data_IF_943465295240
#
_entry.id   IF_943465295240
#
_cell.length_a   1.000
_cell.length_b   1.000
_cell.length_c   1.000
_cell.angle_alpha   90.00
_cell.angle_beta   90.00
_cell.angle_gamma   90.00
#
_symmetry.space_group_name_H-M   'P 1'
#
loop_
_entity.id
_entity.type
_entity.pdbx_description
1 polymer ?
#
# COMPACT_ATOMS: atom_id res chain seq x y z
N UNK A 1 -28.50 -15.28 2.08
CA UNK A 1 -28.46 -14.16 1.03
C UNK A 1 -27.45 -14.82 -0.02
N UNK A 2 -27.07 -14.56 -1.37
CA UNK A 2 -26.32 -14.66 -1.97
C UNK A 2 -26.21 -13.47 -2.54
N UNK A 3 -24.59 -12.96 -2.55
CA UNK A 3 -24.13 -12.07 -3.05
C UNK A 3 -23.11 -12.44 -3.97
N UNK A 4 -22.17 -11.32 -4.50
CA UNK A 4 -20.87 -11.02 -5.13
C UNK A 4 -19.77 -11.74 -4.13
N UNK A 5 -18.79 -12.36 -4.04
CA UNK A 5 -17.33 -12.52 -3.29
C UNK A 5 -16.98 -10.85 -2.99
N UNK A 6 -17.14 -10.72 -1.87
CA UNK A 6 -15.67 -9.48 -1.37
C UNK A 6 -14.77 -9.28 -1.92
N UNK A 7 -13.82 -8.15 -1.78
CA UNK A 7 -12.76 -7.76 -2.40
C UNK A 7 -12.16 -6.73 -1.25
N UNK A 8 -10.93 -7.24 -0.61
CA UNK A 8 -9.95 -6.46 0.09
C UNK A 8 -9.41 -5.68 -0.75
N UNK A 9 -9.00 -4.70 -1.16
CA UNK A 9 -8.13 -3.70 -1.65
C UNK A 9 -6.71 -3.47 -0.95
N UNK A 10 -6.60 -3.89 0.62
CA UNK A 10 -5.70 -3.79 1.72
C UNK A 10 -5.13 -4.86 2.77
N UNK A 11 -4.60 -5.74 2.09
CA UNK A 11 -4.37 -7.05 2.44
C UNK A 11 -2.93 -7.00 2.44
N UNK A 12 -1.75 -7.59 3.18
CA UNK A 12 -0.66 -8.03 3.83
C UNK A 12 -0.39 -9.60 3.56
N UNK A 13 0.11 -10.20 2.27
CA UNK A 13 0.52 -11.42 2.43
C UNK A 13 1.75 -11.95 2.89
N UNK A 14 2.83 -10.74 3.08
CA UNK A 14 3.89 -10.73 3.30
C UNK A 14 5.14 -11.35 2.87
N UNK A 15 4.83 -12.52 1.65
CA UNK A 15 5.96 -13.06 0.59
C UNK A 15 5.73 -12.28 -0.14
N UNK A 16 7.29 -12.28 -0.71
CA UNK A 16 8.13 -13.17 0.17
C UNK A 16 8.66 -12.34 1.02
N UNK A 17 9.87 -12.54 1.83
CA UNK A 17 10.73 -12.29 2.42
C UNK A 17 10.04 -12.32 4.37
N UNK A 18 9.15 -12.72 4.95
CA UNK A 18 8.10 -12.33 6.18
C UNK A 18 7.42 -13.46 6.20
N UNK A 19 7.44 -14.75 5.60
CA UNK A 19 7.03 -15.85 5.60
C UNK A 19 6.39 -16.63 6.79
N UNK A 20 7.52 -15.92 7.63
CA UNK A 20 7.29 -16.43 9.16
C UNK A 20 5.60 -15.95 9.90
N UNK A 21 5.44 -14.79 9.28
CA UNK A 21 4.29 -13.85 9.37
C UNK A 21 2.98 -14.57 8.52
N UNK A 22 2.96 -14.30 7.60
CA UNK A 22 2.32 -14.96 7.23
C UNK A 22 3.00 -15.78 5.29
N UNK A 23 2.23 -16.21 4.54
CA UNK A 23 2.66 -17.03 3.04
C UNK A 23 1.29 -15.99 1.94
N UNK A 24 1.55 -16.14 1.14
CA UNK A 24 0.41 -15.91 0.03
C UNK A 24 -0.71 -17.38 -0.11
N UNK A 25 -0.15 -18.13 0.18
CA UNK A 25 -1.41 -19.47 0.46
C UNK A 25 -2.01 -19.31 1.63
N UNK A 26 -1.01 -18.98 2.93
CA UNK A 26 -2.53 -19.04 4.07
C UNK A 26 -3.30 -17.72 4.18
N UNK A 27 -2.62 -16.24 3.68
CA UNK A 27 -3.43 -15.13 3.04
C UNK A 27 -4.52 -15.70 2.30
N UNK A 28 -4.29 -16.19 1.01
CA UNK A 28 -5.39 -16.12 0.43
C UNK A 28 -6.26 -17.40 0.84
N UNK A 29 -6.26 -17.97 1.70
CA UNK A 29 -6.96 -19.28 2.68
C UNK A 29 -7.70 -18.71 3.50
N UNK A 30 -6.81 -17.75 4.38
CA UNK A 30 -7.88 -16.84 5.24
C UNK A 30 -8.93 -15.95 4.44
N UNK A 31 -8.69 -15.03 3.68
CA UNK A 31 -9.35 -14.47 2.40
C UNK A 31 -11.10 -15.04 2.35
N UNK A 32 -10.64 -16.16 1.52
CA UNK A 32 -11.44 -16.69 1.01
C UNK A 32 -12.28 -17.56 2.47
N UNK A 33 -12.16 -18.05 3.70
CA UNK A 33 -12.73 -18.58 4.75
C UNK A 33 -13.56 -17.02 5.11
N UNK A 34 -13.39 -15.75 5.03
CA UNK A 34 -13.90 -14.70 5.25
C UNK A 34 -14.92 -14.26 4.31
N UNK A 35 -14.81 -14.98 3.05
CA UNK A 35 -15.70 -14.68 1.95
C UNK A 35 -15.10 -13.69 0.68
N UNK A 36 -14.20 -13.54 1.17
CA UNK A 36 -13.05 -12.48 -0.24
C UNK A 36 -12.83 -13.69 -1.27
N UNK A 37 -13.19 -13.34 -2.40
CA UNK A 37 -12.50 -13.96 -3.79
C UNK A 37 -11.36 -12.83 -4.65
N UNK A 38 -11.08 -12.21 -3.98
CA UNK A 38 -9.80 -11.01 -4.18
C UNK A 38 -9.25 -10.46 -3.39
N UNK A 39 -8.21 -10.10 -3.42
CA UNK A 39 -7.10 -9.27 -2.25
C UNK A 39 -6.37 -8.75 -3.05
N UNK A 40 -5.91 -7.03 -2.25
CA UNK A 40 -5.00 -6.02 -3.18
C UNK A 40 -3.98 -6.85 -2.04
N UNK A 41 -2.22 -6.72 -2.59
CA UNK A 41 -1.68 -7.03 -1.65
C UNK A 41 -0.70 -5.76 -1.70
N UNK A 42 -0.34 -5.48 -0.62
CA UNK A 42 0.86 -4.10 -0.27
C UNK A 42 2.34 -4.52 -0.57
N UNK A 43 3.18 -3.87 -1.10
CA UNK A 43 4.44 -3.96 -1.34
C UNK A 43 5.63 -3.86 -0.54
N UNK A 44 5.09 -3.69 1.02
CA UNK A 44 5.66 -4.19 1.76
C UNK A 44 6.60 -5.77 2.84
N UNK A 45 7.16 -5.72 1.22
CA UNK A 45 8.20 -7.70 1.65
C UNK A 45 9.32 -7.34 1.22
N UNK A 46 10.38 -8.19 1.79
CA UNK A 46 11.69 -8.46 1.39
C UNK A 46 11.96 -9.34 0.30
N UNK A 47 12.48 -9.07 -0.64
CA UNK A 47 13.05 -7.51 -1.27
C UNK A 47 11.28 -6.59 -1.02
N UNK A 48 11.53 -5.58 -1.22
CA UNK A 48 10.58 -5.18 -1.51
C UNK A 48 9.71 -5.02 -2.65
N UNK A 49 8.34 -4.96 -3.17
CA UNK A 49 7.88 -4.73 -4.70
C UNK A 49 7.93 -3.65 -5.48
N UNK A 50 9.33 -3.62 -5.85
CA UNK A 50 9.65 -2.27 -6.35
C UNK A 50 9.93 -2.53 -8.02
N UNK A 51 10.15 -4.12 -8.19
CA UNK A 51 10.35 -4.17 -9.36
C UNK A 51 9.58 -5.61 -10.05
N UNK A 52 10.00 -5.83 -11.26
CA UNK A 52 8.73 -6.94 -12.01
C UNK A 52 9.17 -8.12 -11.32
N UNK A 53 10.27 -8.31 -10.80
CA UNK A 53 10.26 -9.89 -10.52
C UNK A 53 10.27 -10.31 -9.52
N UNK A 54 9.67 -9.10 -7.94
CA UNK A 54 9.07 -9.48 -6.67
C UNK A 54 7.10 -9.50 -7.47
N UNK A 55 7.15 -8.82 -8.13
CA UNK A 55 5.68 -8.96 -8.54
C UNK A 55 5.39 -9.88 -9.25
N UNK A 56 6.30 -10.69 -10.37
CA UNK A 56 5.94 -12.19 -11.16
C UNK A 56 6.21 -12.90 -9.83
N UNK A 57 6.60 -13.06 -8.94
CA UNK A 57 7.06 -14.21 -7.88
C UNK A 57 5.52 -14.11 -6.97
N UNK A 58 5.47 -12.95 -6.32
CA UNK A 58 4.08 -13.04 -6.04
C UNK A 58 2.72 -13.35 -6.91
N UNK A 59 2.75 -13.11 -8.10
CA UNK A 59 1.55 -13.45 -8.63
C UNK A 59 1.56 -15.27 -9.29
N UNK A 60 2.62 -15.88 -9.09
CA UNK A 60 3.24 -17.40 -9.22
C UNK A 60 2.99 -17.87 -7.92
N UNK A 61 3.44 -17.74 -6.79
CA UNK A 61 2.76 -17.69 -5.36
C UNK A 61 1.32 -17.76 -5.43
N UNK A 62 0.52 -16.96 -6.04
CA UNK A 62 -1.19 -16.47 -5.85
C UNK A 62 -1.46 -17.87 -6.73
N UNK A 63 -0.80 -17.92 -8.05
CA UNK A 63 -1.46 -19.10 -8.77
C UNK A 63 -1.21 -20.74 -8.60
N UNK A 64 -0.12 -20.39 -8.04
CA UNK A 64 -0.04 -22.03 -7.03
C UNK A 64 -0.65 -22.12 -6.02
N UNK A 65 -1.37 -21.04 -4.97
CA UNK A 65 -2.11 -21.78 -3.85
C UNK A 65 -3.83 -21.36 -5.09
N UNK A 66 -4.38 -21.06 -5.53
CA UNK A 66 -5.90 -21.58 -6.68
C UNK A 66 -6.43 -21.35 -5.84
N UNK A 67 -7.00 -20.03 -4.78
CA UNK A 67 -7.82 -19.84 -4.26
C UNK A 67 -8.15 -18.85 -4.23
N UNK A 68 -8.06 -17.69 -4.04
CA UNK A 68 -8.66 -16.36 -4.35
C UNK A 68 -7.57 -15.86 -5.21
N UNK A 69 -7.85 -14.61 -6.26
CA UNK A 69 -7.66 -13.44 -6.88
C UNK A 69 -6.67 -12.63 -5.78
N UNK A 70 -4.75 -12.71 -6.63
CA UNK A 70 -4.41 -11.65 -5.79
C UNK A 70 -3.71 -10.01 -6.84
N UNK A 71 -4.44 -9.21 -6.30
CA UNK A 71 -3.96 -7.81 -7.25
C UNK A 71 -2.54 -7.31 -6.73
N UNK A 72 -1.20 -7.49 -7.03
CA UNK A 72 -0.25 -7.15 -6.54
C UNK A 72 -0.23 -5.41 -6.17
N UNK A 73 0.45 -4.68 -5.39
CA UNK A 73 0.51 -3.49 -5.50
C UNK A 73 2.12 -3.09 -5.55
N UNK A 74 2.27 -2.03 -6.13
CA UNK A 74 3.75 -2.02 -6.23
C UNK A 74 4.08 -0.68 -5.41
N UNK A 75 5.57 -0.46 -4.86
CA UNK A 75 6.36 0.24 -4.77
C UNK A 75 6.23 1.49 -5.56
N UNK A 76 6.06 3.30 -4.71
CA UNK A 76 5.87 3.76 -5.38
C UNK A 76 7.25 4.50 -5.40
N UNK A 77 8.20 4.25 -4.46
CA UNK A 77 9.66 4.40 -4.46
C UNK A 77 10.60 3.24 -4.29
N UNK A 78 11.63 3.18 -5.05
CA UNK A 78 12.77 2.47 -4.80
C UNK A 78 12.73 1.92 -3.38
N UNK A 79 12.73 0.58 -2.93
CA UNK A 79 12.74 0.10 -1.53
C UNK A 79 11.93 1.16 -0.26
N UNK A 80 10.71 1.27 -0.96
CA UNK A 80 10.13 2.58 -0.18
C UNK A 80 10.40 3.29 0.59
N UNK A 81 11.74 3.95 0.18
CA UNK A 81 12.73 5.18 0.96
C UNK A 81 11.86 6.50 0.70
N UNK A 82 11.00 6.64 -0.48
CA UNK A 82 10.49 8.20 -0.40
C UNK A 82 11.36 9.45 -1.57
N UNK A 83 12.88 8.65 -1.92
CA UNK A 83 13.98 9.01 -2.58
C UNK A 83 13.96 9.06 -3.75
N UNK A 84 13.52 8.37 -4.54
CA UNK A 84 13.67 8.21 -6.24
C UNK A 84 12.23 7.08 -6.47
N UNK A 85 11.66 7.27 -7.63
CA UNK A 85 10.40 6.55 -7.87
C UNK A 85 10.73 5.20 -8.26
N UNK A 86 10.19 4.02 -8.35
CA UNK A 86 10.18 2.94 -8.87
C UNK A 86 10.20 3.34 -10.43
N UNK A 87 10.06 1.74 -10.95
CA UNK A 87 10.00 1.44 -12.47
C UNK A 87 8.48 1.26 -12.78
N UNK A 88 7.48 2.80 -12.38
CA UNK A 88 5.82 1.75 -12.22
C UNK A 88 5.36 1.29 -13.46
N UNK A 89 5.72 2.06 -14.73
CA UNK A 89 5.37 1.01 -15.88
C UNK A 89 5.79 -0.30 -16.11
N UNK A 90 7.16 -0.63 -15.28
CA UNK A 90 7.39 -2.70 -15.05
C UNK A 90 6.40 -2.80 -14.33
N UNK A 91 6.16 -2.34 -13.16
CA UNK A 91 5.73 -2.74 -11.84
C UNK A 91 3.88 -2.91 -12.49
N UNK A 92 3.49 -2.42 -13.52
CA UNK A 92 2.06 -2.36 -14.51
C UNK A 92 2.19 -3.40 -15.47
N UNK A 93 3.37 -3.34 -16.22
CA UNK A 93 3.49 -4.27 -17.03
C UNK A 93 3.86 -5.84 -17.10
N UNK A 94 4.63 -6.16 -15.52
CA UNK A 94 4.41 -7.04 -14.49
C UNK A 94 3.10 -7.36 -13.85
N UNK A 95 1.84 -6.62 -13.83
CA UNK A 95 0.32 -7.37 -13.44
C UNK A 95 0.34 -6.07 -11.70
N UNK A 96 0.97 -5.11 -11.41
CA UNK A 96 0.20 -4.79 -10.56
C UNK A 96 -0.84 -3.55 -11.26
N UNK A 97 -1.72 -3.42 -9.94
CA UNK A 97 -2.99 -2.60 -10.00
C UNK A 97 -2.62 -0.92 -9.64
N UNK A 98 -2.17 -1.09 -8.32
CA UNK A 98 -1.85 0.06 -8.11
C UNK A 98 -0.32 0.33 -7.74
N UNK A 99 0.05 1.51 -7.10
CA UNK A 99 1.17 1.57 -6.32
C UNK A 99 0.83 2.17 -5.03
N UNK A 100 2.03 1.69 -4.11
CA UNK A 100 1.86 2.40 -2.85
C UNK A 100 2.87 2.31 -1.88
N UNK A 101 3.73 2.97 -1.71
CA UNK A 101 4.58 3.29 0.01
C UNK A 101 3.93 2.60 1.31
N UNK A 102 3.12 2.00 1.45
CA UNK A 102 2.05 1.41 2.62
C UNK A 102 3.27 1.10 3.80
N UNK A 103 2.91 1.86 4.92
CA UNK A 103 3.72 2.09 6.42
C UNK A 103 4.49 3.03 6.08
N UNK A 104 5.05 3.82 5.01
CA UNK A 104 6.08 5.09 4.77
C UNK A 104 5.07 5.82 4.09
N UNK A 105 4.81 7.08 4.76
CA UNK A 105 4.37 8.15 3.87
C UNK A 105 5.56 8.85 2.88
N UNK A 106 5.20 8.98 1.63
CA UNK A 106 5.69 9.53 0.43
C UNK A 106 6.05 11.13 1.27
N UNK A 107 6.76 11.50 2.02
CA UNK A 107 7.08 13.12 2.66
C UNK A 107 7.34 14.44 1.74
N UNK A 108 7.58 13.45 0.51
CA UNK A 108 8.31 14.92 -0.44
C UNK A 108 7.14 14.94 -1.65
N UNK A 109 6.42 16.23 -1.34
CA UNK A 109 5.58 16.37 -2.28
C UNK A 109 5.54 16.83 -4.03
N UNK A 110 6.81 17.00 -4.06
CA UNK A 110 7.53 16.29 -5.50
C UNK A 110 7.61 15.31 -5.96
N UNK A 111 7.67 14.31 -5.45
CA UNK A 111 8.09 13.00 -5.70
C UNK A 111 6.88 12.54 -5.61
N UNK A 112 5.33 13.22 -4.73
CA UNK A 112 4.67 12.15 -5.29
C UNK A 112 3.63 13.02 -6.06
N UNK A 113 3.72 13.88 -6.41
CA UNK A 113 3.22 14.97 -7.47
C UNK A 113 3.93 14.21 -9.05
N UNK A 114 5.17 13.73 -8.99
CA UNK A 114 6.02 13.04 -9.99
C UNK A 114 5.18 11.45 -10.08
N UNK A 115 5.25 11.12 -8.59
CA UNK A 115 4.64 9.41 -9.18
C UNK A 115 2.75 9.19 -9.41
N UNK A 116 2.06 10.48 -9.30
CA UNK A 116 1.00 10.85 -9.43
C UNK A 116 0.92 11.00 -10.97
N UNK A 117 1.46 11.92 -11.47
CA UNK A 117 1.78 12.17 -13.08
C UNK A 117 2.49 10.84 -14.26
N UNK A 118 3.06 9.92 -13.34
CA UNK A 118 4.01 9.07 -14.17
C UNK A 118 2.47 7.71 -13.95
N UNK A 119 2.62 7.49 -12.76
CA UNK A 119 1.12 6.43 -12.84
C UNK A 119 0.23 6.42 -13.77
N UNK A 120 -0.91 7.69 -13.44
CA UNK A 120 -1.46 8.09 -14.23
C UNK A 120 -1.79 7.95 -16.21
N UNK A 121 -0.27 7.74 -16.51
CA UNK A 121 0.18 7.11 -17.66
C UNK A 121 -0.04 6.13 -18.12
N UNK A 122 -0.69 4.91 -17.12
CA UNK A 122 -0.56 3.95 -16.93
C UNK A 122 -1.92 3.15 -16.30
N UNK A 123 -2.88 4.28 -16.23
CA UNK A 123 -4.48 4.34 -15.45
C UNK A 123 -4.33 3.19 -13.82
N UNK A 124 -3.05 3.68 -13.62
CA UNK A 124 -2.73 3.10 -12.24
C UNK A 124 -3.22 4.47 -10.71
N UNK A 125 -3.45 3.92 -9.78
CA UNK A 125 -4.26 4.53 -8.71
C UNK A 125 -3.04 4.78 -7.88
N UNK A 126 -2.63 5.91 -7.07
CA UNK A 126 -1.22 6.02 -6.03
C UNK A 126 -2.03 5.85 -5.23
N UNK A 127 -1.97 4.64 -3.57
CA UNK A 127 -2.25 4.74 -2.79
C UNK A 127 -1.28 5.20 -1.65
N UNK A 128 -1.45 6.18 -0.63
CA UNK A 128 -0.93 6.98 -0.05
C UNK A 128 -0.78 6.31 1.44
N UNK A 129 -0.19 6.27 2.51
CA UNK A 129 -0.12 5.87 3.90
C UNK A 129 -0.19 7.12 4.46
N UNK A 130 -0.98 8.12 4.46
CA UNK A 130 -1.06 9.60 4.93
C UNK A 130 -0.66 9.85 6.60
N UNK A 131 0.60 10.05 6.16
CA UNK A 131 1.12 10.28 7.44
C UNK A 131 2.04 11.46 7.63
N UNK A 132 2.26 12.56 8.30
CA UNK A 132 3.69 13.58 8.42
C UNK A 132 3.85 13.11 9.84
N UNK A 133 5.19 12.62 9.53
CA UNK A 133 6.01 11.62 10.50
C UNK A 133 6.78 12.87 11.72
N UNK A 134 6.90 14.02 11.14
CA UNK A 134 7.45 15.51 12.07
C UNK A 134 6.48 15.46 13.23
N UNK A 135 5.07 15.23 12.59
CA UNK A 135 4.35 15.73 13.83
C UNK A 135 3.48 14.44 14.63
N UNK A 136 3.53 12.83 13.47
CA UNK A 136 3.44 11.87 14.31
C UNK A 136 4.44 11.48 15.18
N UNK A 137 5.64 11.69 14.85
CA UNK A 137 6.86 11.94 16.21
C UNK A 137 6.92 10.05 16.53
N UNK A 138 6.90 9.73 17.45
CA UNK A 138 6.76 8.51 18.14
C UNK A 138 5.32 8.50 19.00
N UNK A 139 4.35 8.70 18.34
CA UNK A 139 2.90 8.70 18.73
C UNK A 139 2.35 7.00 19.05
N UNK A 140 1.89 6.28 19.80
CA UNK A 140 1.03 5.19 19.72
C UNK A 140 0.11 5.20 19.71
N UNK A 141 -0.99 6.43 20.11
CA UNK A 141 -2.33 6.17 20.03
C UNK A 141 -3.03 7.70 19.59
N UNK A 142 -4.41 7.56 19.12
CA UNK A 142 -4.71 8.73 18.50
C UNK A 142 -4.39 9.95 20.30
N UNK A 143 -4.45 11.18 19.48
CA UNK A 143 -4.19 12.85 20.56
C UNK A 143 -5.29 12.43 20.92
N UNK A 144 -5.76 12.15 22.39
CA UNK A 144 -7.00 12.81 22.38
C UNK A 144 -7.45 12.06 24.08
N UNK A 145 -8.77 12.13 25.01
CA UNK A 145 -8.70 12.22 26.28
C UNK A 145 -8.11 10.32 26.84
N UNK A 146 -8.75 9.51 25.33
CA UNK A 146 -8.13 7.84 26.19
C UNK A 146 -6.43 7.67 25.92
N UNK A 147 -5.38 8.61 25.31
CA UNK A 147 -4.33 8.50 25.48
C UNK A 147 -3.40 9.71 26.56
N UNK A 148 -4.23 10.36 27.07
CA UNK A 148 -3.67 10.83 28.24
C UNK A 148 -4.64 10.73 29.45
N UNK A 149 -5.44 10.18 29.23
CA UNK A 149 -5.62 8.98 30.61
C UNK A 149 -4.77 7.67 31.16
N UNK A 150 -4.42 7.61 29.96
CA UNK A 150 -3.32 6.46 30.15
C UNK A 150 -2.12 6.70 29.69
N UNK A 151 -1.70 8.01 29.48
CA UNK A 151 -0.22 8.63 29.45
C UNK A 151 0.68 7.79 28.35
N UNK A 152 -0.16 7.70 27.29
CA UNK A 152 0.16 7.49 26.01
C UNK A 152 0.55 8.21 25.17
N UNK A 153 1.96 8.42 24.47
CA UNK A 153 2.03 9.59 23.44
C UNK A 153 1.52 9.91 22.54
N UNK A 154 0.34 10.55 22.03
CA UNK A 154 -1.18 11.22 21.35
C UNK A 154 -0.51 11.26 19.61
N UNK A 155 -0.91 10.91 19.32
CA UNK A 155 -0.96 11.40 17.40
C UNK A 155 -1.81 12.24 17.06
N UNK A 156 -1.46 13.11 16.53
CA UNK A 156 -2.16 14.23 16.30
C UNK A 156 -3.32 13.67 14.82
N UNK A 157 -4.68 14.28 14.68
CA UNK A 157 -5.36 14.02 13.76
C UNK A 157 -4.13 14.71 12.56
N UNK A 158 -3.99 15.91 12.64
CA UNK A 158 -3.33 16.66 11.59
C UNK A 158 -2.36 15.91 11.14
N UNK A 159 -1.61 15.00 11.59
CA UNK A 159 -0.53 14.07 10.85
C UNK A 159 -1.35 13.52 9.51
N UNK A 160 -2.45 12.92 9.46
CA UNK A 160 -3.01 11.99 8.64
C UNK A 160 -3.43 13.57 7.62
N UNK A 161 -4.12 14.33 8.62
CA UNK A 161 -5.28 15.58 7.53
C UNK A 161 -4.40 16.44 6.63
N UNK A 162 -3.46 16.72 6.69
CA UNK A 162 -2.06 17.35 6.01
C UNK A 162 -1.72 16.74 4.89
N UNK A 163 -1.11 15.45 5.17
CA UNK A 163 -1.04 14.07 3.92
C UNK A 163 -2.15 14.18 3.13
N UNK A 164 -3.45 14.09 3.54
CA UNK A 164 -4.96 14.07 2.98
C UNK A 164 -4.68 15.38 2.05
N UNK A 165 -4.69 16.46 2.59
CA UNK A 165 -4.89 17.74 2.12
C UNK A 165 -4.16 17.90 0.66
N UNK A 166 -2.94 17.59 1.19
CA UNK A 166 -1.83 17.90 0.11
C UNK A 166 -1.80 16.83 -0.93
N UNK A 167 -2.45 15.53 -1.38
CA UNK A 167 -2.56 14.63 -2.25
C UNK A 167 -3.67 14.69 -3.15
N UNK A 168 -5.13 15.46 -2.22
CA UNK A 168 -6.07 16.06 -2.99
C UNK A 168 -5.54 16.93 -3.75
N UNK A 169 -4.73 17.49 -3.15
CA UNK A 169 -4.55 19.26 -4.03
C UNK A 169 -3.35 18.62 -5.30
N UNK A 170 -2.56 17.71 -4.80
CA UNK A 170 -1.74 17.20 -6.18
C UNK A 170 -2.32 16.24 -7.18
N UNK A 171 -3.76 15.91 -6.81
CA UNK A 171 -4.52 14.82 -7.34
C UNK A 171 -5.01 15.85 -8.45
N UNK A 172 -5.57 16.53 -7.84
CA UNK A 172 -6.09 18.22 -8.39
C UNK A 172 -5.67 19.00 -9.98
N UNK A 173 -4.53 19.10 -9.41
CA UNK A 173 -3.36 19.51 -10.05
C UNK A 173 -2.47 18.85 -11.38
N UNK A 174 -2.30 17.41 -10.98
CA UNK A 174 -2.19 16.37 -11.87
C UNK A 174 -3.28 15.71 -13.05
N UNK A 175 -4.59 15.74 -12.76
CA UNK A 175 -5.33 15.06 -12.97
C UNK A 175 -5.57 14.05 -12.60
N UNK A 176 -4.63 13.38 -11.97
CA UNK A 176 -4.51 11.74 -11.94
C UNK A 176 -5.45 11.07 -10.34
N UNK A 177 -6.49 9.93 -10.81
CA UNK A 177 -7.03 9.39 -9.41
C UNK A 177 -6.57 9.05 -7.96
#
# INVERSE_FOLDING_TARGET
>A
VVCPGFIDMHVHLREPGHEHKETVATGVAAAVAGGFTAVACMPNTSPVNDDAAITRLILLRAHQAGLARVYPVGAVSKGQAGEQLAEIGELRAAGCVAVSDDGHPVASASLMRRALEYASMFDMPVIDHCEDISLAGDGVAHEGHHAAALGLRGLPAAAEEINVERDVTLSGLTGAP
#
